data_IF_520399344604
#
_entry.id   IF_520399344604
#
_cell.length_a   1.000
_cell.length_b   1.000
_cell.length_c   1.000
_cell.angle_alpha   90.00
_cell.angle_beta   90.00
_cell.angle_gamma   90.00
#
_symmetry.space_group_name_H-M   'P 1'
#
loop_
_entity.id
_entity.type
_entity.pdbx_description
1 polymer ?
#
# COMPACT_ATOMS: atom_id res chain seq x y z
N UNK A 1 -20.98 24.85 -10.04
CA UNK A 1 -19.97 23.35 -10.30
C UNK A 1 -18.39 23.83 -10.27
N UNK A 2 -17.67 23.11 -9.89
CA UNK A 2 -16.40 23.90 -9.55
C UNK A 2 -15.73 23.73 -10.77
N UNK A 3 -15.05 24.61 -11.37
CA UNK A 3 -13.92 24.44 -12.68
C UNK A 3 -12.95 24.09 -12.10
N UNK A 4 -12.13 23.23 -12.42
CA UNK A 4 -10.58 22.87 -12.50
C UNK A 4 -10.04 23.20 -14.01
N UNK A 5 -8.94 24.00 -13.73
CA UNK A 5 -8.20 24.60 -15.24
C UNK A 5 -7.77 23.28 -15.70
N UNK A 6 -7.69 23.16 -16.88
CA UNK A 6 -7.03 21.81 -17.70
C UNK A 6 -5.45 21.77 -16.95
N UNK A 7 -5.05 22.19 -16.79
CA UNK A 7 -3.15 22.74 -16.50
C UNK A 7 -3.69 21.76 -14.64
N UNK A 8 -4.79 22.30 -14.03
CA UNK A 8 -4.56 21.74 -12.89
C UNK A 8 -5.32 20.45 -12.59
N UNK A 9 -5.63 19.62 -13.34
CA UNK A 9 -6.44 18.65 -13.61
C UNK A 9 -5.23 17.46 -13.17
N UNK A 10 -4.30 17.10 -13.31
CA UNK A 10 -3.06 16.12 -13.04
C UNK A 10 -2.52 16.26 -11.51
N UNK A 11 -2.77 17.49 -10.80
CA UNK A 11 -2.49 17.84 -9.99
C UNK A 11 -3.00 17.38 -8.54
N UNK A 12 -4.92 17.20 -8.66
CA UNK A 12 -5.59 17.56 -7.86
C UNK A 12 -5.32 15.58 -7.15
N UNK A 13 -4.87 14.56 -7.78
CA UNK A 13 -4.41 13.56 -7.10
C UNK A 13 -3.53 13.13 -6.21
N UNK A 14 -2.79 13.70 -6.91
CA UNK A 14 -0.86 14.13 -6.52
C UNK A 14 -0.84 15.01 -5.41
N UNK A 15 -1.46 16.40 -4.91
CA UNK A 15 -1.05 16.78 -4.00
C UNK A 15 -2.64 16.87 -3.00
N UNK A 16 -1.99 16.81 -1.45
CA UNK A 16 -2.72 16.23 -0.50
C UNK A 16 -3.64 17.84 -0.41
N UNK A 17 -5.00 17.78 0.52
CA UNK A 17 -5.57 18.99 1.13
C UNK A 17 -5.05 19.59 1.96
N UNK A 18 -4.56 18.17 2.68
CA UNK A 18 -3.40 19.09 3.96
C UNK A 18 -1.73 20.04 3.53
N UNK A 19 -1.61 19.67 2.40
CA UNK A 19 -0.31 20.47 1.77
C UNK A 19 1.25 19.66 2.11
N UNK A 20 1.79 20.04 1.05
CA UNK A 20 3.04 18.70 0.55
C UNK A 20 4.63 20.43 0.54
N UNK A 21 5.33 20.04 1.05
CA UNK A 21 6.50 20.87 1.30
C UNK A 21 7.65 20.85 0.75
N UNK A 22 8.40 21.58 -0.34
CA UNK A 22 9.27 21.96 -1.11
C UNK A 22 10.16 23.14 -0.68
N UNK A 23 11.63 22.17 0.13
CA UNK A 23 12.27 23.61 0.80
C UNK A 23 11.36 24.42 1.34
N UNK A 24 11.26 25.85 0.88
CA UNK A 24 10.57 26.94 2.24
C UNK A 24 9.24 26.70 1.35
N UNK A 25 8.98 26.02 0.62
CA UNK A 25 7.41 26.35 0.19
C UNK A 25 6.37 25.31 0.82
N UNK A 26 5.29 26.07 0.57
CA UNK A 26 3.94 24.97 1.46
C UNK A 26 2.87 24.67 -0.01
N UNK A 27 2.86 23.65 -0.61
CA UNK A 27 2.08 23.53 -1.74
C UNK A 27 0.65 22.59 -1.50
N UNK A 28 -0.34 23.41 -1.84
CA UNK A 28 -1.42 22.36 -1.21
C UNK A 28 -2.52 22.92 -2.14
N UNK A 29 -3.99 22.09 -2.55
CA UNK A 29 -4.64 22.55 -3.61
C UNK A 29 -6.07 22.42 -2.65
N UNK A 30 -6.37 24.08 -2.55
CA UNK A 30 -7.40 24.55 -2.02
C UNK A 30 -8.56 25.31 -2.84
N UNK A 31 -9.90 25.55 -2.14
CA UNK A 31 -10.65 26.53 -2.83
C UNK A 31 -10.47 27.93 -2.63
N UNK A 32 -10.35 28.93 -3.39
CA UNK A 32 -9.65 30.01 -3.45
C UNK A 32 -11.14 31.13 -3.78
N UNK A 33 -11.08 31.87 -2.72
CA UNK A 33 -12.48 33.27 -2.93
C UNK A 33 -11.88 34.29 -3.76
N UNK A 34 -13.26 34.52 -4.72
CA UNK A 34 -12.99 35.56 -5.73
C UNK A 34 -11.93 36.66 -4.57
N UNK A 35 -11.34 37.38 -5.30
CA UNK A 35 -10.65 38.50 -4.63
C UNK A 35 -9.99 39.18 -5.63
N UNK A 36 -9.24 40.46 -5.28
CA UNK A 36 -8.02 41.16 -6.38
C UNK A 36 -6.84 40.93 -5.66
N UNK A 37 -5.77 41.02 -6.72
CA UNK A 37 -4.44 40.88 -6.43
C UNK A 37 -3.29 41.60 -7.27
N UNK A 38 -2.55 41.19 -7.33
CA UNK A 38 -1.10 41.35 -7.94
C UNK A 38 -0.36 40.42 -8.82
N UNK A 39 -0.70 40.51 -10.33
CA UNK A 39 0.12 39.16 -10.91
C UNK A 39 1.69 39.76 -11.45
N UNK A 40 2.66 38.91 -11.40
CA UNK A 40 3.83 38.62 -11.39
C UNK A 40 4.15 38.46 -12.47
N UNK A 41 5.20 38.61 -13.38
CA UNK A 41 5.61 37.54 -14.38
C UNK A 41 6.90 37.36 -14.28
N UNK A 42 7.17 35.74 -14.51
CA UNK A 42 8.36 34.78 -14.06
C UNK A 42 8.83 34.39 -15.63
N UNK A 43 10.00 33.98 -15.60
CA UNK A 43 10.57 33.42 -16.69
C UNK A 43 11.04 32.37 -16.55
N UNK A 44 10.78 30.19 -16.68
CA UNK A 44 11.01 29.62 -15.97
C UNK A 44 11.90 29.09 -17.66
N UNK A 45 13.31 28.90 -17.64
CA UNK A 45 13.51 28.21 -19.07
C UNK A 45 12.93 28.85 -20.56
N UNK A 46 13.19 30.30 -20.54
CA UNK A 46 11.95 30.75 -21.81
C UNK A 46 10.74 30.90 -21.78
N UNK A 47 10.16 29.77 -20.87
CA UNK A 47 8.47 30.01 -20.57
C UNK A 47 7.81 30.94 -20.01
N UNK A 48 7.26 31.94 -20.00
CA UNK A 48 6.48 32.64 -19.07
C UNK A 48 5.42 32.28 -18.44
N UNK A 49 5.58 32.23 -16.82
CA UNK A 49 4.63 32.24 -15.89
C UNK A 49 4.07 33.25 -15.40
N UNK A 50 2.90 33.09 -14.26
CA UNK A 50 2.55 34.40 -13.67
C UNK A 50 1.85 33.47 -12.32
N UNK A 51 2.59 34.44 -11.38
CA UNK A 51 2.12 34.66 -9.83
C UNK A 51 1.29 35.42 -9.85
N UNK A 52 0.38 34.99 -8.79
CA UNK A 52 -0.95 36.29 -8.02
C UNK A 52 -0.65 36.02 -6.97
N UNK A 53 -1.22 37.57 -6.15
CA UNK A 53 -0.94 37.12 -5.34
C UNK A 53 -1.91 38.37 -4.42
N UNK A 54 -3.06 38.20 -2.93
CA UNK A 54 -4.16 39.05 -3.05
C UNK A 54 -3.10 40.41 -3.26
N UNK A 55 -3.94 41.43 -3.10
CA UNK A 55 -3.84 42.56 -3.13
C UNK A 55 -3.89 43.12 -1.73
N UNK A 56 -4.13 42.70 -0.92
CA UNK A 56 -4.04 42.87 0.34
C UNK A 56 -2.94 42.59 1.65
N UNK A 57 -2.31 41.22 0.47
CA UNK A 57 -0.69 40.29 1.10
C UNK A 57 0.28 41.38 0.52
N UNK A 58 0.20 41.67 -0.77
CA UNK A 58 1.05 42.36 -1.31
C UNK A 58 1.01 43.80 -1.07
N UNK A 59 0.10 44.76 -0.72
CA UNK A 59 -0.16 45.96 0.14
C UNK A 59 0.33 45.94 1.90
N UNK A 60 0.35 45.34 2.55
CA UNK A 60 0.97 44.96 3.76
C UNK A 60 2.66 44.81 3.23
N UNK A 61 2.79 43.96 3.01
CA UNK A 61 4.46 44.05 2.32
C UNK A 61 5.00 45.10 1.92
N UNK A 62 4.68 46.19 1.47
CA UNK A 62 4.99 47.36 0.93
C UNK A 62 5.41 47.96 2.03
N UNK A 63 3.81 48.43 2.82
CA UNK A 63 3.98 49.13 3.74
C UNK A 63 4.49 48.78 4.74
N UNK A 64 5.28 47.80 4.58
CA UNK A 64 6.00 46.92 5.97
C UNK A 64 7.53 47.59 5.61
N UNK A 65 7.86 47.64 4.21
CA UNK A 65 9.48 47.77 3.69
C UNK A 65 9.71 49.16 3.85
N UNK A 66 8.64 49.85 3.04
CA UNK A 66 8.77 51.41 2.35
C UNK A 66 7.63 52.31 2.81
N UNK A 67 6.58 52.14 3.36
CA UNK A 67 5.51 52.95 4.15
C UNK A 67 4.47 52.90 3.55
N UNK A 68 4.37 52.75 2.29
CA UNK A 68 3.20 52.66 1.33
C UNK A 68 2.96 51.89 0.33
N UNK A 69 1.89 51.51 -0.21
CA UNK A 69 1.53 50.39 -1.24
C UNK A 69 1.32 51.06 -2.33
N UNK A 70 1.30 52.96 -2.47
CA UNK A 70 0.98 53.40 -3.68
C UNK A 70 2.01 52.59 -4.87
N UNK A 71 1.63 52.03 -5.72
CA UNK A 71 2.16 51.90 -6.82
C UNK A 71 2.89 53.14 -7.55
N UNK A 72 1.90 54.07 -7.72
CA UNK A 72 2.22 55.37 -8.51
C UNK A 72 2.91 56.53 -7.95
N UNK A 73 3.36 56.04 -6.89
CA UNK A 73 4.33 57.07 -5.95
C UNK A 73 5.83 56.02 -5.58
N UNK A 74 6.11 55.14 -6.25
CA UNK A 74 7.21 54.24 -6.18
C UNK A 74 8.04 54.11 -7.21
N UNK A 75 9.14 54.26 -7.18
CA UNK A 75 10.16 54.21 -8.44
C UNK A 75 10.05 52.31 -8.99
N UNK A 76 9.86 52.37 -10.08
CA UNK A 76 9.81 51.39 -11.05
C UNK A 76 11.19 50.03 -10.91
N UNK A 77 12.28 50.35 -10.40
CA UNK A 77 13.43 49.64 -10.23
C UNK A 77 13.35 49.00 -8.68
N UNK A 78 12.97 50.18 -7.57
CA UNK A 78 12.73 49.80 -6.09
C UNK A 78 11.64 48.86 -6.35
N UNK A 79 10.47 49.24 -6.83
CA UNK A 79 9.27 48.23 -6.61
C UNK A 79 9.58 46.94 -7.44
N UNK A 80 10.12 46.30 -8.34
CA UNK A 80 10.97 45.19 -8.64
C UNK A 80 11.70 44.48 -7.59
N UNK A 81 12.84 45.27 -7.74
CA UNK A 81 13.53 45.01 -6.16
C UNK A 81 13.11 44.15 -4.84
N UNK A 82 11.76 45.02 -4.44
CA UNK A 82 10.95 44.51 -3.31
C UNK A 82 9.77 43.30 -3.81
N UNK A 83 9.78 43.19 -4.71
CA UNK A 83 9.14 42.03 -5.61
C UNK A 83 9.56 40.82 -5.44
N UNK A 84 10.74 40.54 -6.52
CA UNK A 84 12.36 39.98 -6.85
C UNK A 84 12.51 39.16 -4.81
N UNK A 85 12.36 40.31 -3.84
CA UNK A 85 12.96 39.82 -2.59
C UNK A 85 11.62 39.60 -1.89
N UNK A 86 10.70 39.99 -2.12
CA UNK A 86 9.04 39.25 -1.53
C UNK A 86 9.17 37.52 -2.57
N UNK A 87 9.60 37.45 -3.31
CA UNK A 87 9.45 35.83 -4.29
C UNK A 87 10.06 35.21 -4.23
N UNK A 88 11.47 35.79 -3.93
CA UNK A 88 13.14 35.24 -3.59
C UNK A 88 12.41 33.90 -3.25
N UNK A 89 11.92 32.93 -2.29
CA UNK A 89 11.92 31.53 -1.58
C UNK A 89 11.26 31.02 -2.99
N UNK A 90 10.59 30.97 -3.91
CA UNK A 90 9.66 31.09 -4.99
C UNK A 90 10.61 31.03 -6.16
N UNK A 91 11.37 31.65 -6.72
CA UNK A 91 12.25 31.73 -7.68
C UNK A 91 13.20 30.76 -7.51
N UNK A 92 13.96 30.90 -5.84
CA UNK A 92 15.12 30.40 -6.00
C UNK A 92 14.61 28.55 -6.47
N UNK A 93 13.63 27.86 -5.61
CA UNK A 93 12.82 26.84 -5.33
C UNK A 93 12.67 26.59 -7.14
N UNK A 94 12.33 27.33 -7.71
CA UNK A 94 12.04 26.76 -9.42
C UNK A 94 12.77 27.02 -10.63
N UNK A 95 13.90 27.81 -9.80
CA UNK A 95 14.85 28.37 -10.39
C UNK A 95 14.64 29.36 -11.60
N UNK A 96 13.50 30.02 -11.45
CA UNK A 96 13.13 30.59 -12.56
C UNK A 96 13.50 32.57 -12.37
N UNK A 97 13.08 33.43 -12.84
CA UNK A 97 13.63 34.88 -12.81
C UNK A 97 12.57 35.55 -12.32
N UNK A 98 12.18 36.75 -12.37
CA UNK A 98 11.05 37.71 -12.62
C UNK A 98 11.46 38.89 -13.43
N UNK A 99 10.15 39.08 -14.07
CA UNK A 99 10.75 39.92 -15.60
C UNK A 99 10.69 41.13 -15.17
N UNK A 100 11.89 41.69 -15.17
CA UNK A 100 12.15 43.39 -14.90
C UNK A 100 11.23 44.01 -15.96
N UNK A 101 11.52 43.87 -17.42
CA UNK A 101 10.70 44.78 -17.86
C UNK A 101 9.12 44.48 -17.83
N UNK A 102 8.56 43.60 -17.08
CA UNK A 102 7.05 43.60 -16.95
C UNK A 102 6.52 44.22 -15.36
N UNK A 103 6.29 45.08 -15.31
CA UNK A 103 5.95 45.79 -14.09
C UNK A 103 4.55 44.53 -13.24
N UNK A 104 4.34 44.24 -11.92
CA UNK A 104 3.93 44.08 -11.30
C UNK A 104 2.00 44.34 -11.89
N UNK A 105 1.48 44.02 -12.21
CA UNK A 105 0.15 44.47 -12.40
C UNK A 105 -1.20 44.23 -12.07
N UNK A 106 -2.00 45.21 -11.77
CA UNK A 106 -3.39 44.35 -11.17
C UNK A 106 -4.37 43.82 -11.66
N UNK A 107 -4.94 42.80 -10.98
CA UNK A 107 -5.53 41.72 -12.00
C UNK A 107 -7.48 41.69 -11.31
N UNK A 108 -7.93 42.13 -11.97
CA UNK A 108 -9.23 41.70 -11.36
C UNK A 108 -9.80 40.40 -11.13
N UNK A 109 -10.81 40.01 -10.14
CA UNK A 109 -11.12 39.30 -9.55
C UNK A 109 -11.16 38.09 -10.19
N UNK A 110 -10.28 37.59 -10.02
CA UNK A 110 -10.29 35.59 -10.20
C UNK A 110 -11.28 34.78 -10.10
N UNK A 111 -12.35 33.82 -10.87
CA UNK A 111 -13.38 33.45 -10.44
C UNK A 111 -13.13 32.38 -9.75
N UNK A 112 -14.03 31.94 -8.67
CA UNK A 112 -14.25 30.72 -7.76
C UNK A 112 -13.37 29.80 -8.31
N UNK A 113 -12.83 29.00 -8.20
CA UNK A 113 -11.49 27.64 -8.63
C UNK A 113 -10.47 26.83 -7.65
N UNK A 114 -10.94 25.87 -7.98
CA UNK A 114 -9.67 25.10 -7.15
C UNK A 114 -8.42 25.19 -7.78
N UNK A 115 -7.67 25.82 -6.95
CA UNK A 115 -6.33 26.45 -7.54
C UNK A 115 -5.14 25.26 -6.66
N UNK A 116 -3.81 25.79 -7.54
CA UNK A 116 -2.84 25.04 -6.55
C UNK A 116 -2.05 26.42 -5.74
N UNK A 117 -2.10 26.34 -4.60
CA UNK A 117 -1.85 27.42 -3.37
C UNK A 117 -0.46 27.13 -3.11
N UNK A 118 0.22 27.90 -3.37
CA UNK A 118 1.97 27.80 -2.85
C UNK A 118 2.09 28.95 -1.68
N UNK A 119 2.79 28.42 -0.38
CA UNK A 119 2.44 29.37 0.69
C UNK A 119 4.33 29.66 1.02
N UNK A 120 4.99 30.68 1.44
CA UNK A 120 6.29 30.99 1.74
C UNK A 120 6.01 31.86 2.76
N UNK A 121 7.66 31.93 3.79
CA UNK A 121 7.89 33.22 4.62
C UNK A 121 8.51 33.60 4.08
N UNK A 122 8.65 35.05 4.19
CA UNK A 122 9.87 35.85 4.35
C UNK A 122 10.01 36.89 5.14
N UNK A 123 11.30 36.40 5.73
CA UNK A 123 11.41 37.70 7.32
C UNK A 123 10.04 36.83 8.34
N UNK A 124 9.14 37.98 8.52
CA UNK A 124 7.75 37.39 8.97
C UNK A 124 6.58 37.56 8.63
N UNK A 125 6.89 37.68 7.16
CA UNK A 125 5.77 37.78 6.08
C UNK A 125 5.18 37.03 5.46
N UNK A 126 4.19 36.40 5.66
CA UNK A 126 3.64 35.17 4.87
C UNK A 126 2.70 35.05 3.68
N UNK A 127 3.28 34.81 2.83
CA UNK A 127 3.09 35.10 1.29
C UNK A 127 1.75 33.64 0.72
N UNK A 128 1.02 34.04 0.18
CA UNK A 128 -0.08 32.89 -0.24
C UNK A 128 -0.41 33.44 -1.46
N UNK A 129 0.09 32.35 -2.63
CA UNK A 129 0.04 32.37 -4.05
C UNK A 129 -0.92 31.55 -4.99
N UNK A 130 -1.36 31.94 -5.94
CA UNK A 130 -1.75 31.19 -7.00
C UNK A 130 -1.04 31.40 -8.40
N UNK A 131 -0.72 30.54 -8.94
CA UNK A 131 -0.14 30.91 -10.64
C UNK A 131 -0.60 30.00 -11.74
N UNK A 132 -0.47 30.77 -12.52
CA UNK A 132 -1.20 30.75 -13.85
C UNK A 132 -0.23 30.41 -14.88
N UNK A 133 -0.41 29.59 -15.78
CA UNK A 133 0.06 29.21 -16.61
C UNK A 133 1.36 28.87 -16.95
N UNK A 134 1.63 27.84 -15.74
CA UNK A 134 3.28 27.48 -15.29
C UNK A 134 3.47 26.65 -16.56
N UNK A 135 5.14 26.82 -16.74
CA UNK A 135 5.76 25.83 -17.28
C UNK A 135 5.62 24.27 -16.92
N UNK A 136 5.22 23.44 -17.93
CA UNK A 136 4.99 21.96 -17.39
C UNK A 136 6.92 20.94 -17.20
N UNK A 137 7.66 21.99 -17.18
CA UNK A 137 9.02 21.32 -16.77
C UNK A 137 8.99 21.62 -14.97
N UNK A 138 8.89 22.60 -14.75
CA UNK A 138 8.89 22.80 -13.12
C UNK A 138 8.10 21.93 -12.06
N UNK A 139 7.04 22.25 -12.73
CA UNK A 139 5.66 21.25 -12.65
C UNK A 139 5.97 19.68 -12.54
N UNK A 140 7.01 19.39 -13.29
CA UNK A 140 7.62 17.90 -13.18
C UNK A 140 8.53 18.03 -12.00
N UNK A 141 8.98 18.62 -12.18
CA UNK A 141 10.54 18.77 -11.02
C UNK A 141 9.99 18.64 -9.48
N UNK A 142 8.72 19.24 -9.13
CA UNK A 142 8.31 19.32 -7.90
C UNK A 142 7.53 17.78 -7.85
N UNK A 143 6.95 17.20 -8.93
CA UNK A 143 6.62 16.10 -8.92
C UNK A 143 7.71 15.18 -8.66
N UNK A 144 8.89 15.21 -8.83
CA UNK A 144 10.10 14.27 -8.80
C UNK A 144 10.59 14.49 -7.40
N UNK A 145 10.48 15.34 -6.54
CA UNK A 145 10.97 15.62 -5.61
C UNK A 145 9.93 15.09 -4.73
N UNK A 146 8.46 16.02 -4.66
CA UNK A 146 7.47 15.35 -3.95
C UNK A 146 8.04 13.49 -3.63
N UNK A 147 7.97 12.49 -5.46
CA UNK A 147 7.63 11.14 -5.52
C UNK A 147 8.81 10.74 -4.77
N UNK A 148 10.13 11.16 -4.85
CA UNK A 148 11.07 11.25 -3.91
C UNK A 148 11.08 11.06 -2.58
N UNK A 149 10.41 12.22 -1.85
CA UNK A 149 10.17 12.06 -0.76
C UNK A 149 8.96 11.10 -0.51
N UNK A 150 8.48 10.60 -1.54
CA UNK A 150 7.26 9.18 -1.58
C UNK A 150 8.10 8.08 -2.34
N UNK A 151 8.86 7.77 -2.33
CA UNK A 151 9.95 6.74 -2.56
C UNK A 151 9.73 5.77 -1.61
N UNK A 152 9.09 4.76 -2.18
CA UNK A 152 8.82 3.53 -2.11
C UNK A 152 8.45 2.98 -0.54
N UNK A 153 7.16 3.30 -0.29
CA UNK A 153 6.99 1.73 0.46
C UNK A 153 7.07 0.80 -0.13
N UNK A 154 8.32 -0.02 0.09
CA UNK A 154 8.18 -1.61 -0.72
C UNK A 154 7.12 -1.77 -0.29
N UNK A 155 5.83 -2.55 -1.19
CA UNK A 155 5.08 -2.97 -1.22
C UNK A 155 5.45 -4.40 -0.48
N UNK A 156 5.35 -4.39 0.71
CA UNK A 156 6.38 -5.34 1.48
C UNK A 156 6.32 -6.49 1.03
N UNK A 157 7.49 -7.46 0.80
CA UNK A 157 7.39 -8.65 -0.63
C UNK A 157 6.51 -8.88 0.33
N UNK A 158 5.62 -9.79 -0.75
CA UNK A 158 4.50 -10.70 0.19
C UNK A 158 5.07 -12.04 0.19
N UNK A 159 4.43 -12.43 1.76
CA UNK A 159 4.67 -13.72 1.69
C UNK A 159 3.96 -15.09 1.51
N UNK A 160 5.04 -16.05 0.82
CA UNK A 160 4.18 -17.37 0.09
C UNK A 160 4.19 -18.33 1.76
N UNK A 161 2.94 -18.44 1.75
CA UNK A 161 2.25 -19.90 2.36
C UNK A 161 1.92 -20.77 1.72
N UNK A 162 2.33 -22.25 2.65
CA UNK A 162 1.22 -23.01 2.30
C UNK A 162 -0.07 -22.88 2.38
N UNK A 163 -1.09 -23.23 1.67
CA UNK A 163 -2.69 -23.74 1.58
C UNK A 163 -2.60 -25.39 1.43
N UNK A 164 -3.03 -25.73 3.32
CA UNK A 164 -3.59 -27.03 3.74
C UNK A 164 -4.83 -27.40 3.40
N UNK A 165 -5.15 -28.52 2.23
CA UNK A 165 -6.77 -28.82 2.08
C UNK A 165 -7.18 -29.81 3.21
N UNK A 166 -6.31 -30.61 3.92
CA UNK A 166 -6.57 -31.47 4.90
C UNK A 166 -5.81 -31.99 5.78
N UNK A 167 -5.90 -33.17 6.49
CA UNK A 167 -5.00 -33.37 7.63
C UNK A 167 -5.19 -35.27 8.09
N UNK A 168 -4.44 -35.97 8.43
CA UNK A 168 -5.12 -37.29 9.35
C UNK A 168 -4.18 -37.60 9.99
N UNK A 169 -4.11 -38.41 10.82
CA UNK A 169 -3.03 -38.95 11.98
C UNK A 169 -2.56 -40.46 11.48
N UNK A 170 -1.05 -40.87 11.31
CA UNK A 170 -0.75 -42.12 11.08
C UNK A 170 0.47 -42.09 11.85
N UNK A 171 0.41 -42.89 12.63
CA UNK A 171 1.37 -44.13 12.89
C UNK A 171 2.75 -44.41 12.09
N UNK A 172 4.18 -44.09 13.08
CA UNK A 172 5.52 -44.39 12.09
C UNK A 172 5.22 -45.72 11.18
N UNK A 173 4.47 -46.95 11.88
CA UNK A 173 4.71 -47.93 11.06
C UNK A 173 3.54 -48.02 9.57
N UNK A 174 2.51 -47.28 10.18
CA UNK A 174 1.44 -46.92 8.88
C UNK A 174 2.05 -46.07 7.63
N UNK A 175 2.93 -45.09 8.31
CA UNK A 175 3.42 -44.04 7.07
C UNK A 175 4.59 -45.08 6.64
N UNK A 176 5.60 -46.51 6.96
CA UNK A 176 6.53 -46.75 6.50
C UNK A 176 5.57 -48.05 5.65
N UNK A 177 4.42 -48.39 5.69
CA UNK A 177 3.52 -49.27 4.87
C UNK A 177 2.81 -48.25 3.64
N UNK A 178 3.23 -46.75 3.64
CA UNK A 178 2.83 -46.29 2.03
C UNK A 178 3.52 -46.77 1.16
N UNK A 179 2.24 -47.30 -0.04
CA UNK A 179 3.07 -47.21 -0.86
C UNK A 179 2.60 -46.46 -2.13
N UNK A 180 2.96 -46.42 -3.28
CA UNK A 180 2.78 -45.57 -4.42
C UNK A 180 1.07 -46.44 -5.05
N UNK A 181 0.66 -45.73 -5.69
CA UNK A 181 -1.12 -46.21 -5.89
C UNK A 181 -1.70 -45.95 -4.39
N UNK A 182 -1.87 -46.02 -3.32
CA UNK A 182 -2.03 -46.33 -2.21
C UNK A 182 -3.25 -45.10 -1.93
N UNK A 183 -4.34 -44.89 -1.67
CA UNK A 183 -5.37 -43.74 -1.13
C UNK A 183 -5.02 -43.14 0.47
N UNK A 184 -5.17 -42.58 0.49
CA UNK A 184 -4.65 -41.89 2.48
C UNK A 184 -5.93 -41.24 1.98
N UNK A 185 -7.29 -41.42 3.77
CA UNK A 185 -8.14 -40.54 3.11
C UNK A 185 -7.61 -39.28 4.50
N UNK A 186 -8.60 -38.41 3.86
CA UNK A 186 -8.09 -36.75 4.36
C UNK A 186 -9.39 -36.25 5.39
N UNK A 187 -8.97 -35.95 6.47
CA UNK A 187 -9.92 -34.80 7.23
C UNK A 187 -10.19 -33.53 6.76
N UNK A 188 -10.59 -32.97 6.24
CA UNK A 188 -10.73 -31.48 5.49
C UNK A 188 -11.05 -30.27 6.25
N UNK A 189 -10.41 -29.73 6.17
CA UNK A 189 -10.58 -28.03 7.39
C UNK A 189 -11.93 -27.68 6.94
N UNK A 190 -12.75 -27.98 6.01
CA UNK A 190 -13.83 -27.58 5.65
C UNK A 190 -14.45 -28.24 4.35
N UNK A 191 -15.12 -27.64 3.65
CA UNK A 191 -16.01 -27.69 2.52
C UNK A 191 -15.00 -27.65 1.45
N UNK A 192 -14.16 -28.05 0.96
CA UNK A 192 -13.31 -27.79 -0.29
C UNK A 192 -14.06 -27.26 -1.10
N UNK A 193 -15.26 -27.72 -1.97
CA UNK A 193 -16.03 -27.31 -3.09
C UNK A 193 -16.54 -25.88 -2.79
N UNK A 194 -16.42 -25.42 -1.59
CA UNK A 194 -16.75 -24.32 -1.27
C UNK A 194 -15.88 -23.22 -1.10
N UNK A 195 -14.53 -24.14 -0.92
CA UNK A 195 -13.10 -23.01 -0.84
C UNK A 195 -12.81 -23.21 0.40
N UNK A 196 -12.82 -24.08 0.81
CA UNK A 196 -12.59 -23.75 2.37
C UNK A 196 -10.90 -24.61 2.80
N UNK A 197 -10.29 -23.88 3.03
CA UNK A 197 -8.75 -24.17 3.54
C UNK A 197 -8.10 -23.81 4.93
N UNK A 198 -7.19 -24.51 5.29
CA UNK A 198 -6.33 -23.78 6.10
C UNK A 198 -4.96 -23.49 5.17
N UNK A 199 -4.67 -22.18 6.47
CA UNK A 199 -2.61 -21.68 6.01
C UNK A 199 -2.30 -21.64 7.14
N UNK A 200 -1.11 -21.47 7.29
CA UNK A 200 -0.15 -21.07 7.72
C UNK A 200 1.00 -20.32 7.95
N UNK A 201 0.71 -18.80 8.57
CA UNK A 201 0.85 -17.74 8.49
C UNK A 201 2.37 -17.88 9.62
N UNK A 202 3.21 -17.29 9.42
CA UNK A 202 4.63 -16.72 9.90
C UNK A 202 4.46 -16.65 11.97
N UNK A 203 5.29 -17.52 12.57
CA UNK A 203 4.84 -17.85 14.23
C UNK A 203 4.23 -18.74 14.21
N UNK A 204 3.83 -19.69 13.34
CA UNK A 204 3.06 -20.74 13.88
C UNK A 204 1.62 -20.54 14.26
N UNK A 205 0.75 -19.40 13.51
CA UNK A 205 -0.43 -18.83 13.31
C UNK A 205 -0.69 -20.02 12.09
N UNK A 206 -1.66 -20.34 12.30
CA UNK A 206 -3.02 -21.45 11.74
C UNK A 206 -4.01 -20.20 11.19
N UNK A 207 -4.75 -20.44 10.15
CA UNK A 207 -5.96 -19.96 10.05
C UNK A 207 -7.22 -20.78 9.12
N UNK A 208 -8.21 -20.63 9.83
CA UNK A 208 -9.07 -21.33 8.13
C UNK A 208 -9.20 -20.24 7.66
N UNK A 209 -9.58 -20.73 6.34
CA UNK A 209 -9.85 -19.39 4.79
C UNK A 209 -11.23 -19.90 4.23
N UNK A 210 -11.74 -19.02 4.05
CA UNK A 210 -12.52 -19.26 2.49
C UNK A 210 -12.07 -18.80 1.00
N UNK A 211 -11.80 -19.32 0.70
CA UNK A 211 -11.39 -18.74 -0.79
C UNK A 211 -12.19 -18.76 -1.69
N UNK A 212 -12.36 -17.13 -2.68
CA UNK A 212 -13.10 -17.17 -3.37
C UNK A 212 -12.92 -16.97 -4.72
N UNK A 213 -13.94 -17.37 -5.41
CA UNK A 213 -13.75 -17.19 -7.25
C UNK A 213 -12.88 -15.30 -7.49
N UNK A 214 -12.73 -14.57 -7.13
CA UNK A 214 -12.60 -13.57 -7.06
C UNK A 214 -10.91 -13.07 -6.80
N UNK A 215 -10.87 -14.06 -6.24
CA UNK A 215 -8.91 -14.20 -5.95
C UNK A 215 -9.03 -13.66 -4.07
N UNK A 216 -10.27 -13.44 -3.26
CA UNK A 216 -9.82 -12.90 -1.92
C UNK A 216 -9.93 -13.91 -0.83
N UNK A 217 -9.43 -14.10 -0.03
CA UNK A 217 -9.12 -15.14 0.80
C UNK A 217 -9.89 -14.63 2.27
N UNK A 218 -11.10 -14.87 2.42
CA UNK A 218 -11.67 -14.63 4.42
C UNK A 218 -10.96 -15.31 5.19
N UNK A 219 -10.42 -14.64 6.49
CA UNK A 219 -10.07 -15.18 7.85
C UNK A 219 -11.14 -16.11 8.55
N UNK A 220 -11.62 -17.00 8.44
CA UNK A 220 -12.91 -17.48 9.38
C UNK A 220 -12.91 -17.49 11.14
N UNK A 221 -11.01 -18.09 11.24
CA UNK A 221 -10.40 -18.49 12.30
C UNK A 221 -9.01 -18.36 12.16
N UNK A 222 -8.44 -17.95 13.80
CA UNK A 222 -7.30 -17.93 13.69
C UNK A 222 -7.08 -18.46 14.90
N UNK A 223 -5.70 -19.21 15.22
CA UNK A 223 -5.04 -19.96 16.31
C UNK A 223 -3.86 -20.19 16.39
N UNK A 224 -3.22 -20.09 17.19
CA UNK A 224 -1.73 -19.89 17.80
C UNK A 224 -0.74 -21.50 17.68
N UNK A 225 -1.88 -22.35 17.60
CA UNK A 225 -0.93 -23.84 17.46
C UNK A 225 -2.37 -24.75 15.95
N UNK A 226 -1.47 -25.82 15.88
CA UNK A 226 -2.22 -26.85 14.45
C UNK A 226 -3.46 -27.57 15.22
N UNK A 227 -3.00 -27.70 16.72
CA UNK A 227 -3.94 -28.98 17.68
C UNK A 227 -4.79 -28.30 18.13
N UNK A 228 -5.23 -27.05 18.22
CA UNK A 228 -6.77 -25.99 18.23
C UNK A 228 -7.63 -26.03 16.91
N UNK A 229 -6.73 -25.81 15.62
CA UNK A 229 -7.60 -25.74 14.56
C UNK A 229 -7.90 -27.63 13.85
N UNK A 230 -7.33 -28.38 14.22
CA UNK A 230 -7.58 -29.72 14.56
C UNK A 230 -8.44 -30.34 15.10
N UNK A 231 -8.53 -29.78 16.69
CA UNK A 231 -9.87 -30.62 17.44
C UNK A 231 -10.88 -30.01 17.16
N UNK A 232 -11.31 -28.49 16.37
CA UNK A 232 -12.68 -28.12 15.87
C UNK A 232 -13.50 -29.26 14.75
N UNK A 233 -12.58 -30.52 14.89
CA UNK A 233 -13.38 -31.40 13.97
C UNK A 233 -12.47 -32.63 14.24
N UNK A 234 -12.84 -32.78 15.44
CA UNK A 234 -13.09 -34.50 16.23
C UNK A 234 -12.59 -34.68 17.44
N UNK A 235 -13.27 -35.85 18.65
CA UNK A 235 -13.52 -35.65 19.73
C UNK A 235 -11.82 -36.48 20.12
N UNK A 236 -11.31 -35.47 20.77
CA UNK A 236 -10.07 -36.25 21.09
C UNK A 236 -10.54 -36.55 22.69
N UNK A 237 -10.67 -38.12 22.65
CA UNK A 237 -10.18 -38.71 24.03
C UNK A 237 -9.37 -38.76 24.68
N UNK A 238 -9.01 -38.14 25.60
CA UNK A 238 -7.90 -37.99 26.08
C UNK A 238 -7.56 -39.57 26.91
N UNK A 239 -6.88 -40.16 26.71
CA UNK A 239 -6.07 -41.34 27.26
C UNK A 239 -5.18 -41.25 28.70
N UNK A 240 -5.68 -41.03 29.16
CA UNK A 240 -4.87 -40.96 30.94
C UNK A 240 -4.07 -42.21 31.33
N UNK A 241 -2.81 -42.55 30.95
CA UNK A 241 -2.69 -43.98 31.61
C UNK A 241 -0.89 -44.17 30.97
N UNK A 242 0.05 -44.07 32.10
CA UNK A 242 1.49 -44.25 31.78
C UNK A 242 1.31 -46.11 31.56
N UNK A 243 1.62 -45.98 30.03
CA UNK A 243 2.45 -47.45 29.52
C UNK A 243 3.30 -46.99 28.64
N UNK A 244 4.30 -47.91 28.46
CA UNK A 244 5.39 -47.92 27.64
C UNK A 244 4.22 -47.93 26.57
N UNK A 245 5.13 -46.51 25.62
CA UNK A 245 4.63 -46.29 24.36
C UNK A 245 5.52 -46.79 23.28
N UNK A 246 5.08 -47.85 22.54
CA UNK A 246 6.18 -48.59 21.35
C UNK A 246 6.52 -47.02 20.51
N UNK A 247 7.80 -46.85 20.19
CA UNK A 247 8.06 -45.92 19.54
C UNK A 247 7.18 -45.82 17.75
N UNK A 248 6.97 -47.08 17.26
CA UNK A 248 6.43 -47.14 16.49
C UNK A 248 5.02 -46.78 16.30
N UNK A 249 4.32 -47.08 16.85
CA UNK A 249 2.44 -46.20 17.62
C UNK A 249 2.39 -45.04 17.85
N UNK A 250 3.59 -44.17 17.70
CA UNK A 250 3.38 -42.51 18.25
C UNK A 250 2.66 -42.15 17.22
N UNK A 251 1.57 -41.46 17.06
CA UNK A 251 0.85 -40.64 15.81
C UNK A 251 1.49 -39.55 15.53
N UNK A 252 1.54 -39.54 14.48
CA UNK A 252 2.18 -37.99 13.83
C UNK A 252 1.25 -37.60 12.93
N UNK A 253 1.20 -36.28 12.80
CA UNK A 253 -0.27 -35.37 11.76
C UNK A 253 0.46 -35.18 10.48
N UNK A 254 -0.41 -35.70 9.67
CA UNK A 254 0.04 -35.76 8.42
C UNK A 254 -0.28 -34.60 7.79
N UNK A 255 -0.08 -33.05 6.62
CA UNK A 255 -0.61 -32.31 6.53
C UNK A 255 -0.34 -32.53 4.81
N UNK A 256 -1.71 -32.39 4.17
CA UNK A 256 -1.86 -32.21 2.51
C UNK A 256 -1.77 -30.73 2.24
N UNK A 257 -1.00 -30.52 1.56
CA UNK A 257 -0.74 -28.93 0.37
C UNK A 257 -0.86 -29.13 -0.70
N UNK A 258 -1.90 -28.28 -1.28
CA UNK A 258 -2.37 -28.00 -2.27
C UNK A 258 -2.07 -27.08 -3.28
N UNK A 259 -0.75 -26.02 -2.65
CA UNK A 259 -0.44 -24.83 -3.16
C UNK A 259 -0.22 -23.75 -2.71
N UNK A 260 0.02 -22.44 -2.56
CA UNK A 260 1.03 -21.86 -2.00
C UNK A 260 -0.19 -20.45 -2.67
N UNK A 261 -0.34 -19.77 -1.22
CA UNK A 261 -0.70 -18.42 -1.15
C UNK A 261 0.02 -17.25 -1.14
N UNK A 262 -0.27 -16.01 -1.91
CA UNK A 262 0.81 -14.78 -2.08
C UNK A 262 0.20 -14.07 -1.27
N UNK A 263 0.36 -13.38 0.16
CA UNK A 263 0.14 -12.37 0.92
C UNK A 263 0.69 -11.20 1.03
N UNK A 264 0.45 -9.85 0.99
CA UNK A 264 0.81 -8.73 1.61
C UNK A 264 1.22 -8.84 3.11
N UNK A 265 2.88 -8.76 3.17
CA UNK A 265 2.90 -8.57 4.66
C UNK A 265 2.52 -7.34 5.55
N UNK A 266 1.86 -6.07 4.91
CA UNK A 266 1.67 -5.02 5.92
C UNK A 266 0.06 -5.28 6.38
N UNK A 267 -0.90 -6.14 5.09
CA UNK A 267 -2.33 -6.66 5.57
C UNK A 267 -2.15 -7.66 6.96
N UNK A 268 -1.23 -8.35 7.20
CA UNK A 268 -0.94 -9.08 8.30
C UNK A 268 -0.86 -8.63 9.54
N UNK A 269 0.03 -7.67 9.80
CA UNK A 269 -0.46 -6.64 10.85
C UNK A 269 -1.13 -5.98 11.50
N UNK A 270 -3.08 -5.97 11.12
CA UNK A 270 -3.83 -5.79 11.31
C UNK A 270 -4.97 -7.36 11.27
N UNK A 271 -4.48 -8.02 11.11
CA UNK A 271 -5.38 -9.19 10.80
C UNK A 271 -6.01 -10.08 12.05
N UNK A 272 -7.49 -9.96 11.51
CA UNK A 272 -8.18 -10.38 12.36
C UNK A 272 -9.42 -11.21 12.31
N UNK A 273 -9.91 -12.22 12.57
CA UNK A 273 -10.63 -13.19 12.51
C UNK A 273 -12.14 -12.31 11.34
N UNK A 274 -12.27 -12.56 10.30
CA UNK A 274 -13.11 -12.09 9.79
C UNK A 274 -12.97 -11.00 8.55
N UNK A 275 -11.80 -11.27 8.31
CA UNK A 275 -10.89 -10.08 7.00
C UNK A 275 -11.21 -10.52 6.40
N UNK A 276 -11.09 -10.07 5.05
CA UNK A 276 -11.24 -10.19 3.88
C UNK A 276 -9.75 -9.99 3.00
N UNK A 277 -8.57 -10.51 2.40
CA UNK A 277 -7.79 -9.87 1.84
C UNK A 277 -7.63 -10.55 0.25
N UNK A 278 -6.98 -9.89 -0.39
CA UNK A 278 -6.54 -9.95 -1.99
C UNK A 278 -5.26 -11.62 -1.72
N UNK A 279 -5.45 -11.98 -2.58
CA UNK A 279 -4.72 -13.27 -2.30
C UNK A 279 -4.30 -13.46 -3.96
N UNK A 280 -2.85 -14.06 -4.07
CA UNK A 280 -2.43 -14.64 -5.58
C UNK A 280 -2.07 -15.62 -5.09
N UNK A 281 -1.93 -17.09 -6.04
CA UNK A 281 -1.58 -18.16 -5.92
C UNK A 281 -2.02 -19.16 -7.16
N UNK A 282 -0.68 -20.11 -7.05
CA UNK A 282 -0.85 -21.30 -7.74
C UNK A 282 -1.77 -22.24 -7.15
N UNK A 283 -2.86 -23.03 -7.19
CA UNK A 283 -3.48 -24.51 -6.52
C UNK A 283 -3.41 -25.09 -7.61
N UNK A 284 -2.50 -26.21 -7.45
CA UNK A 284 -2.79 -27.34 -8.36
C UNK A 284 -3.28 -28.70 -7.85
N UNK A 285 -4.02 -29.65 -8.73
CA UNK A 285 -4.47 -30.73 -8.11
C UNK A 285 -3.25 -32.11 -7.67
N UNK A 286 -2.13 -31.66 -7.71
CA UNK A 286 -1.10 -32.20 -7.00
C UNK A 286 -0.88 -32.03 -6.05
N UNK A 287 -0.94 -32.90 -4.63
CA UNK A 287 -0.79 -32.50 -3.35
C UNK A 287 0.80 -32.91 -3.00
N UNK A 288 1.17 -32.21 -2.14
CA UNK A 288 2.41 -32.28 -1.53
C UNK A 288 2.12 -32.81 -0.22
N UNK A 289 2.47 -33.85 0.43
CA UNK A 289 2.04 -34.29 1.59
C UNK A 289 3.11 -34.14 2.50
N UNK A 290 3.28 -33.62 3.81
CA UNK A 290 3.79 -32.83 5.00
C UNK A 290 4.08 -33.71 6.19
N UNK A 291 4.52 -33.95 6.73
CA UNK A 291 5.09 -34.25 8.76
C UNK A 291 6.15 -33.18 9.05
N UNK A 292 5.80 -32.92 9.94
CA UNK A 292 6.34 -31.69 10.86
C UNK A 292 7.49 -30.94 9.89
N UNK A 293 6.63 -30.08 8.81
CA UNK A 293 7.06 -29.40 7.57
C UNK A 293 8.07 -29.61 6.62
N UNK A 294 8.18 -31.00 6.35
CA UNK A 294 8.94 -32.02 5.63
C UNK A 294 8.28 -32.64 4.86
N UNK A 295 8.74 -32.08 3.40
CA UNK A 295 7.98 -33.10 2.40
C UNK A 295 8.12 -34.79 2.55
N UNK A 296 7.34 -35.58 2.47
CA UNK A 296 7.55 -36.76 2.42
C UNK A 296 6.96 -37.74 1.45
N UNK A 297 6.28 -36.80 0.62
CA UNK A 297 5.39 -37.82 -0.61
C UNK A 297 4.50 -36.69 -1.36
N UNK A 298 4.20 -37.02 -2.65
CA UNK A 298 3.40 -36.16 -3.08
C UNK A 298 1.83 -37.30 -3.67
N UNK A 299 0.94 -36.83 -4.14
CA UNK A 299 -0.46 -37.16 -4.29
C UNK A 299 -1.02 -36.72 -5.52
N UNK A 300 -2.24 -37.13 -5.69
CA UNK A 300 -3.55 -36.79 -6.51
C UNK A 300 -4.46 -36.67 -5.13
N UNK A 301 -5.52 -35.41 -5.71
CA UNK A 301 -6.45 -35.40 -4.67
C UNK A 301 -7.88 -35.94 -5.48
N UNK A 302 -8.42 -37.41 -5.16
CA UNK A 302 -9.72 -37.71 -5.41
C UNK A 302 -10.59 -37.26 -4.29
N UNK A 303 -12.12 -36.97 -4.79
CA UNK A 303 -13.00 -37.01 -4.64
C UNK A 303 -14.09 -38.46 -4.77
N UNK A 304 -14.04 -39.30 -3.58
CA UNK A 304 -15.01 -40.23 -3.24
C UNK A 304 -16.24 -39.76 -2.81
N UNK A 305 -17.33 -39.36 -3.78
CA UNK A 305 -18.63 -39.05 -2.72
C UNK A 305 -18.39 -37.25 -2.04
N UNK A 306 -18.91 -38.06 -0.78
CA UNK A 306 -18.35 -36.59 0.12
C UNK A 306 -17.29 -36.46 0.76
N UNK A 307 -16.41 -37.96 0.71
CA UNK A 307 -15.53 -37.61 1.31
C UNK A 307 -13.94 -37.42 0.46
N UNK A 308 -12.80 -37.21 0.82
CA UNK A 308 -11.23 -36.63 -0.25
C UNK A 308 -10.85 -37.83 0.48
N UNK A 309 -9.90 -38.20 -0.52
CA UNK A 309 -8.63 -39.28 -0.45
C UNK A 309 -7.36 -38.65 -1.23
N UNK A 310 -6.31 -38.62 -0.61
CA UNK A 310 -4.84 -38.56 -1.47
C UNK A 310 -4.25 -39.80 -2.23
N UNK A 311 -4.48 -39.95 -3.59
CA UNK A 311 -3.25 -41.47 -3.83
C UNK A 311 -2.44 -40.75 -4.02
N UNK A 312 -1.11 -41.16 -3.68
CA UNK A 312 0.16 -41.14 -3.52
C UNK A 312 0.77 -41.45 -4.72
N UNK A 313 1.37 -40.80 -5.62
CA UNK A 313 2.42 -40.58 -6.47
C UNK A 313 3.86 -40.65 -6.46
N UNK A 314 4.20 -40.13 -5.36
CA UNK A 314 5.35 -40.18 -5.04
C UNK A 314 5.75 -40.45 -3.38
N UNK A 315 6.76 -40.95 -2.85
CA UNK A 315 6.71 -41.30 -1.57
C UNK A 315 8.14 -41.11 -1.32
N UNK A 316 8.82 -40.56 -0.35
CA UNK A 316 10.39 -39.77 0.02
C UNK A 316 10.82 -40.64 1.07
N UNK A 317 9.81 -40.86 2.39
CA UNK A 317 10.06 -41.64 3.33
C UNK A 317 11.05 -43.20 3.22
N UNK A 318 12.07 -42.83 3.49
CA UNK A 318 13.30 -44.51 3.81
C UNK A 318 13.33 -44.42 5.18
N UNK A 319 13.39 -45.73 5.50
CA UNK A 319 13.71 -46.61 6.65
C UNK A 319 15.18 -46.32 6.35
N UNK A 320 15.64 -45.73 7.77
CA UNK A 320 17.13 -45.70 8.23
C UNK A 320 17.60 -46.92 8.32
N UNK A 321 18.01 -47.85 7.72
CA UNK A 321 18.53 -48.76 8.36
C UNK A 321 19.48 -48.74 8.77
N UNK A 322 19.77 -48.66 9.66
CA UNK A 322 20.95 -49.02 10.27
C UNK A 322 21.51 -50.35 11.00
#
# INVERSE_FOLDING_TARGET
MLRIANEERPWVEILPTQGATIGELTLSMQQYPVQQGTLFTINYHNELGRVWIAEQCWQRWCEGLIGTANRSAIDPELLYGIAEWGLAPLLQASDATLCQNEPPTSCSNLPHQLALHIKWIVEEHEFHSIIFTWPTGFLRNIVGELSAERQQIYPAPPIVVPVYLGWCQLTLIELESIEIGMGVRIHCFGDIRLGFFAIQLPGEIYARVLLTEDNTMKFDELVQDIETLLASGSPMSKSDGTSSVELEQIPQQVLFEIGRASLEIGQLRQLKTGDVLPVGGCFAPEVTIRVNDRIIGQGELIACGNEFMVRITRWYLSKNTA
#
